data_IF_081538161254
#
_entry.id   IF_081538161254
#
_cell.length_a   1.000
_cell.length_b   1.000
_cell.length_c   1.000
_cell.angle_alpha   90.00
_cell.angle_beta   90.00
_cell.angle_gamma   90.00
#
_symmetry.space_group_name_H-M   'P 1'
#
loop_
_entity.id
_entity.type
_entity.pdbx_description
1 polymer ?
#
# COMPACT_ATOMS: atom_id res chain seq x y z
N UNK A 1 -5.19 0.85 -3.48
CA UNK A 1 -5.01 1.56 -4.75
C UNK A 1 -3.94 0.74 -5.80
N UNK A 2 -3.58 0.21 -6.71
CA UNK A 2 -3.22 -0.25 -7.76
C UNK A 2 -1.81 -0.15 -7.37
N UNK A 3 -1.15 -1.52 -7.11
CA UNK A 3 0.24 -1.31 -6.84
C UNK A 3 1.22 -2.42 -7.70
N UNK A 4 1.91 -1.79 -8.61
CA UNK A 4 2.85 -2.48 -9.74
C UNK A 4 4.90 -1.92 -9.85
N UNK A 5 5.52 -2.51 -8.95
CA UNK A 5 6.65 -1.90 -8.31
C UNK A 5 7.59 -2.93 -9.22
N UNK A 6 7.19 -4.09 -9.69
CA UNK A 6 7.87 -5.11 -10.37
C UNK A 6 8.64 -4.79 -11.99
N UNK A 7 7.59 -4.81 -12.94
CA UNK A 7 7.68 -4.47 -14.27
C UNK A 7 6.74 -3.02 -14.86
N UNK A 8 6.51 -2.59 -15.44
CA UNK A 8 6.08 -1.56 -16.44
C UNK A 8 5.02 -2.46 -16.79
N UNK A 9 3.78 -1.74 -16.97
CA UNK A 9 2.42 -2.92 -17.38
C UNK A 9 1.37 -2.11 -17.58
N UNK A 10 0.39 -2.36 -17.89
CA UNK A 10 -1.24 -1.90 -18.46
C UNK A 10 -1.57 -0.70 -19.31
N UNK A 11 -2.24 -0.16 -19.28
CA UNK A 11 -2.19 0.72 -20.60
C UNK A 11 -1.43 1.64 -20.82
N UNK A 12 -0.60 2.17 -19.48
CA UNK A 12 0.39 3.52 -19.67
C UNK A 12 1.74 2.80 -19.74
N UNK A 13 2.05 1.45 -19.91
CA UNK A 13 3.34 0.53 -19.81
C UNK A 13 4.29 1.38 -18.40
N UNK A 14 3.92 1.56 -17.70
CA UNK A 14 4.73 1.95 -16.31
C UNK A 14 4.50 1.06 -14.96
N UNK A 15 5.70 1.37 -14.17
CA UNK A 15 5.29 0.58 -13.06
C UNK A 15 4.53 2.18 -11.67
N UNK A 16 3.95 1.45 -10.93
CA UNK A 16 3.03 2.82 -10.15
C UNK A 16 3.20 2.19 -8.56
N UNK A 17 2.74 2.79 -7.78
CA UNK A 17 2.28 2.73 -6.36
C UNK A 17 1.80 4.34 -5.41
N UNK A 18 0.76 3.70 -4.36
CA UNK A 18 0.34 4.49 -4.09
C UNK A 18 0.80 4.82 -2.86
N UNK A 19 0.63 5.97 -1.66
CA UNK A 19 0.91 6.11 -0.57
C UNK A 19 0.32 7.34 0.22
N UNK A 20 0.14 7.03 1.23
CA UNK A 20 -0.51 8.36 1.94
C UNK A 20 0.53 9.22 3.08
N UNK A 21 0.36 10.21 2.57
CA UNK A 21 1.85 11.67 3.81
C UNK A 21 0.59 11.08 4.97
N UNK A 22 2.07 11.08 6.27
CA UNK A 22 1.02 11.69 7.05
C UNK A 22 0.75 13.48 6.93
N UNK A 23 -0.24 13.65 8.17
CA UNK A 23 -0.40 15.15 8.47
C UNK A 23 0.57 15.97 8.40
N UNK A 24 1.15 15.86 9.67
CA UNK A 24 2.37 16.15 9.54
C UNK A 24 3.69 16.79 8.65
N UNK A 25 3.91 15.69 7.86
CA UNK A 25 4.47 15.71 6.05
C UNK A 25 3.65 16.63 5.19
N UNK A 26 2.32 16.05 5.18
CA UNK A 26 1.04 17.13 4.43
C UNK A 26 1.08 18.40 4.69
N UNK A 27 0.70 18.87 5.30
CA UNK A 27 1.64 20.27 6.08
C UNK A 27 2.37 21.06 5.60
N UNK A 28 3.41 20.48 6.07
CA UNK A 28 4.84 20.81 5.06
C UNK A 28 5.15 20.72 4.34
N UNK A 29 4.76 19.75 3.03
CA UNK A 29 4.12 19.77 1.64
C UNK A 29 3.89 20.71 1.12
N UNK A 30 2.52 21.22 2.11
CA UNK A 30 1.93 22.53 1.34
C UNK A 30 2.38 23.84 1.25
N UNK A 31 3.44 24.26 2.66
CA UNK A 31 3.69 25.06 2.48
C UNK A 31 5.33 24.91 1.76
N UNK A 32 5.70 23.85 1.70
CA UNK A 32 7.33 24.04 0.32
C UNK A 32 6.71 24.61 -0.87
N UNK A 33 5.23 23.71 -1.10
CA UNK A 33 4.45 24.09 -2.49
C UNK A 33 4.20 25.48 -2.92
N UNK A 34 3.93 26.28 -1.56
CA UNK A 34 3.13 27.96 -2.02
C UNK A 34 5.03 28.14 -2.10
N UNK A 35 6.02 27.94 -1.65
CA UNK A 35 7.23 28.52 -2.17
C UNK A 35 7.64 28.15 -3.35
N UNK A 36 7.46 26.77 -3.73
CA UNK A 36 7.91 26.76 -4.67
C UNK A 36 7.12 27.16 -6.17
N UNK A 37 5.76 27.56 -6.06
CA UNK A 37 4.97 28.26 -6.60
C UNK A 37 5.22 29.55 -7.18
N UNK A 38 5.77 30.04 -5.71
CA UNK A 38 6.39 31.35 -5.88
C UNK A 38 7.67 32.14 -6.43
N UNK A 39 8.59 30.71 -6.51
CA UNK A 39 9.66 30.58 -7.28
C UNK A 39 8.98 30.73 -8.94
N UNK A 40 8.01 29.68 -8.72
CA UNK A 40 7.66 29.55 -10.78
C UNK A 40 7.64 30.66 -11.28
N UNK A 41 6.74 31.56 -10.09
CA UNK A 41 6.16 33.03 -10.56
C UNK A 41 7.35 34.09 -11.05
N UNK A 42 8.60 34.11 -10.45
CA UNK A 42 9.54 34.61 -10.71
C UNK A 42 10.08 34.00 -12.42
N UNK A 43 9.96 32.79 -12.49
CA UNK A 43 10.32 32.10 -13.97
C UNK A 43 9.84 32.13 -15.12
N UNK A 44 8.90 32.55 -14.95
CA UNK A 44 7.60 33.10 -16.32
C UNK A 44 7.00 34.78 -16.70
N UNK A 45 7.29 35.21 -17.77
CA UNK A 45 7.38 36.17 -18.41
C UNK A 45 5.61 36.86 -18.05
N UNK A 46 4.40 35.75 -17.95
CA UNK A 46 3.24 36.07 -17.58
C UNK A 46 2.60 35.13 -16.71
N UNK A 47 3.04 35.43 -15.54
CA UNK A 47 2.34 34.40 -14.39
C UNK A 47 0.60 33.78 -14.79
N UNK A 48 0.39 34.97 -14.22
CA UNK A 48 -1.51 35.21 -14.52
C UNK A 48 -1.99 34.16 -15.97
N UNK A 49 -1.15 34.30 -16.81
CA UNK A 49 -1.89 33.57 -18.06
C UNK A 49 -1.70 31.70 -18.01
N UNK A 50 -0.75 31.58 -17.00
CA UNK A 50 -0.07 30.00 -16.64
C UNK A 50 -0.95 29.33 -15.74
N UNK A 51 -1.77 28.57 -16.36
CA UNK A 51 -2.56 27.44 -15.62
C UNK A 51 -1.81 26.96 -14.79
N UNK A 52 -2.52 26.91 -13.36
CA UNK A 52 -1.45 26.24 -12.12
C UNK A 52 -2.46 24.36 -12.13
N UNK A 53 -1.57 23.66 -11.68
CA UNK A 53 -1.94 22.48 -11.48
C UNK A 53 -2.22 22.10 -10.10
N UNK A 54 -3.08 21.42 -9.63
CA UNK A 54 -3.61 20.70 -8.30
C UNK A 54 -1.87 19.90 -7.53
N UNK A 55 -2.02 19.95 -6.82
CA UNK A 55 -1.22 19.41 -5.79
C UNK A 55 -1.40 17.76 -6.30
N UNK A 56 -0.15 17.02 -5.74
CA UNK A 56 -0.09 15.39 -6.60
C UNK A 56 -0.76 14.27 -5.24
N UNK A 57 -1.14 15.00 -4.41
CA UNK A 57 -2.02 14.76 -3.39
C UNK A 57 -3.51 14.89 -3.28
N UNK A 58 -4.65 13.88 -3.19
CA UNK A 58 -5.66 14.46 -2.71
C UNK A 58 -6.20 14.89 -0.92
N UNK A 59 -7.09 15.29 -0.46
CA UNK A 59 -7.84 15.90 0.23
C UNK A 59 -7.40 14.67 1.44
N UNK A 60 -7.30 13.50 1.54
CA UNK A 60 -6.86 12.33 2.23
C UNK A 60 -5.05 11.79 2.40
N UNK A 61 -4.14 13.41 1.47
CA UNK A 61 -2.96 12.77 1.43
C UNK A 61 -2.66 11.58 0.68
N UNK A 62 -3.16 11.24 0.12
CA UNK A 62 -3.13 9.61 -0.77
C UNK A 62 -1.94 10.66 -2.10
N UNK A 63 -0.95 9.86 -2.54
CA UNK A 63 -0.01 10.16 -3.41
C UNK A 63 -0.07 9.12 -4.17
N UNK A 64 -0.25 9.13 -5.68
CA UNK A 64 0.33 8.44 -6.75
C UNK A 64 1.54 8.28 -7.71
N UNK A 65 2.26 7.92 -7.72
CA UNK A 65 3.91 7.88 -8.07
C UNK A 65 3.89 7.08 -9.22
N UNK A 66 4.15 7.28 -10.46
CA UNK A 66 4.29 6.32 -11.37
C UNK A 66 6.05 6.65 -12.25
N UNK A 67 6.60 5.55 -12.41
CA UNK A 67 8.20 5.41 -13.04
C UNK A 67 8.50 4.72 -14.07
N UNK A 68 9.60 4.49 -14.26
CA UNK A 68 9.86 3.20 -15.43
C UNK A 68 8.77 3.51 -16.42
N UNK A 69 9.29 2.67 -17.51
CA UNK A 69 8.39 2.69 -18.99
C UNK A 69 8.69 3.71 -19.76
N UNK A 70 6.93 4.22 -20.52
CA UNK A 70 6.89 5.52 -21.19
C UNK A 70 6.76 6.67 -19.97
N UNK A 71 7.15 6.46 -19.22
CA UNK A 71 6.76 7.88 -18.12
C UNK A 71 8.27 8.67 -18.33
N UNK A 72 9.38 7.75 -18.71
CA UNK A 72 10.58 8.64 -18.62
C UNK A 72 11.32 9.04 -17.70
N UNK A 73 10.49 8.78 -16.06
CA UNK A 73 11.43 8.61 -15.02
C UNK A 73 12.11 7.36 -14.46
N UNK A 74 13.10 8.01 -14.48
CA UNK A 74 13.95 6.22 -13.42
C UNK A 74 13.16 5.33 -12.12
N UNK A 75 13.67 4.42 -11.83
CA UNK A 75 12.95 3.48 -10.99
C UNK A 75 13.19 4.55 -9.18
N UNK A 76 12.61 3.92 -8.29
CA UNK A 76 13.31 4.69 -7.03
C UNK A 76 14.20 3.36 -6.51
N UNK A 77 15.46 3.80 -6.20
CA UNK A 77 16.23 2.63 -5.04
C UNK A 77 15.33 2.11 -4.00
N UNK A 78 15.44 0.65 -4.38
CA UNK A 78 14.53 -0.39 -2.99
C UNK A 78 15.47 -0.94 -2.43
N UNK A 79 15.05 -0.93 -1.14
CA UNK A 79 15.96 -1.23 0.20
C UNK A 79 15.60 -1.94 1.14
N UNK A 80 16.02 -2.88 1.85
CA UNK A 80 15.23 -3.23 3.23
C UNK A 80 15.91 -2.54 4.43
N UNK A 81 15.19 -3.28 5.27
CA UNK A 81 15.86 -2.78 6.32
C UNK A 81 17.09 -2.40 7.37
N UNK A 82 18.26 -3.33 6.28
CA UNK A 82 19.38 -3.11 6.71
C UNK A 82 20.24 -1.67 5.67
N UNK A 83 19.43 -1.39 4.95
CA UNK A 83 19.61 -0.30 3.52
C UNK A 83 20.49 -1.16 2.34
N UNK A 84 20.13 -2.34 2.47
CA UNK A 84 20.96 -3.28 1.49
C UNK A 84 19.81 -3.36 0.04
N UNK A 85 20.22 -2.78 -0.99
CA UNK A 85 19.39 -3.00 -2.52
C UNK A 85 18.55 -4.30 -2.55
N UNK A 86 17.27 -4.29 -2.84
CA UNK A 86 16.33 -5.44 -2.89
C UNK A 86 16.69 -5.77 -4.18
N UNK A 87 17.00 -7.45 -4.62
CA UNK A 87 16.75 -7.46 -6.14
C UNK A 87 15.23 -7.64 -6.57
N UNK A 88 15.40 -6.95 -8.07
CA UNK A 88 13.93 -6.86 -8.71
C UNK A 88 12.97 -8.04 -8.65
N UNK A 89 13.20 -9.41 -8.96
CA UNK A 89 12.65 -10.52 -8.10
C UNK A 89 11.58 -10.20 -7.12
N UNK A 90 12.49 -10.17 -5.54
CA UNK A 90 11.93 -9.62 -4.83
C UNK A 90 10.21 -8.82 -4.90
N UNK A 91 10.58 -6.96 -5.39
CA UNK A 91 9.41 -6.92 -5.39
C UNK A 91 8.27 -7.75 -6.18
N UNK A 92 8.11 -8.60 -6.49
CA UNK A 92 6.80 -9.08 -7.30
C UNK A 92 5.97 -9.54 -5.73
N UNK A 93 7.05 -9.71 -4.92
CA UNK A 93 5.88 -9.66 -3.29
C UNK A 93 5.27 -8.58 -2.83
N UNK A 94 5.79 -7.82 -3.35
CA UNK A 94 5.53 -6.64 -3.03
C UNK A 94 3.86 -5.94 -3.06
N UNK A 95 3.46 -6.44 -2.19
CA UNK A 95 1.70 -6.14 -2.15
C UNK A 95 0.62 -4.73 -1.21
N UNK A 96 0.08 -4.30 -1.72
CA UNK A 96 -0.94 -3.37 -0.82
C UNK A 96 -0.90 -3.89 0.41
N UNK A 97 -0.95 -2.88 1.74
CA UNK A 97 -0.57 -2.87 2.78
C UNK A 97 1.11 -3.01 3.33
N UNK A 98 2.00 -3.18 2.44
CA UNK A 98 3.38 -3.42 2.56
C UNK A 98 3.91 -1.92 3.51
N UNK A 99 4.50 -1.95 4.55
CA UNK A 99 5.03 -0.84 5.06
C UNK A 99 6.39 -0.17 4.83
N UNK A 100 6.15 0.37 4.44
CA UNK A 100 7.41 1.68 3.56
C UNK A 100 8.33 3.22 3.81
N UNK A 101 9.33 3.48 4.19
CA UNK A 101 9.99 4.23 4.45
C UNK A 101 10.02 5.03 3.13
N UNK A 102 9.90 6.39 2.93
CA UNK A 102 10.36 6.79 1.52
C UNK A 102 11.15 8.15 1.64
N UNK A 103 11.99 8.27 1.04
CA UNK A 103 12.79 9.41 0.56
C UNK A 103 12.06 10.47 -0.80
N UNK A 104 11.38 11.41 -0.47
CA UNK A 104 10.94 11.79 -2.01
C UNK A 104 11.00 13.32 -1.95
N UNK A 105 11.40 13.76 -2.88
CA UNK A 105 11.44 15.60 -3.04
C UNK A 105 10.39 16.22 -4.03
N UNK A 106 9.72 17.43 -3.81
CA UNK A 106 8.70 18.02 -3.96
C UNK A 106 9.40 18.75 -5.11
N UNK A 107 9.34 18.97 -6.07
CA UNK A 107 10.11 19.75 -7.31
C UNK A 107 8.94 20.49 -8.68
N UNK A 108 9.26 21.46 -8.23
CA UNK A 108 8.69 22.73 -9.10
C UNK A 108 8.89 22.10 -10.93
N UNK A 109 7.79 23.18 -11.48
CA UNK A 109 7.96 22.68 -12.86
C UNK A 109 6.98 24.46 -13.50
N UNK A 110 7.17 24.64 -14.73
CA UNK A 110 6.87 25.97 -15.47
C UNK A 110 5.91 25.52 -17.00
N UNK A 111 5.96 24.39 -17.13
CA UNK A 111 5.73 24.18 -18.59
C UNK A 111 5.06 22.37 -18.27
N UNK A 112 3.70 22.76 -19.08
CA UNK A 112 3.27 23.14 -19.83
C UNK A 112 1.70 24.06 -19.01
N UNK A 113 1.83 23.60 -17.83
CA UNK A 113 1.62 24.50 -16.49
C UNK A 113 2.32 24.26 -15.42
N UNK A 114 2.07 25.63 -14.35
CA UNK A 114 2.82 25.75 -13.41
C UNK A 114 2.39 24.42 -12.48
N UNK A 115 3.08 24.44 -11.45
CA UNK A 115 2.56 22.92 -10.23
C UNK A 115 4.06 22.74 -9.62
N UNK A 116 4.01 21.65 -8.58
CA UNK A 116 5.07 20.48 -8.19
C UNK A 116 4.59 19.51 -8.55
N UNK A 117 5.50 18.76 -8.51
CA UNK A 117 5.49 17.19 -8.72
C UNK A 117 6.31 16.29 -7.06
N UNK A 118 5.82 15.47 -7.20
CA UNK A 118 6.89 14.75 -5.87
C UNK A 118 7.66 13.41 -7.08
N UNK A 119 8.91 13.27 -6.42
CA UNK A 119 9.63 12.64 -7.32
C UNK A 119 10.11 11.61 -5.90
N UNK A 120 10.23 10.32 -5.81
CA UNK A 120 10.66 9.38 -4.92
C UNK A 120 11.70 9.20 -5.70
N UNK A 121 12.85 9.23 -4.68
CA UNK A 121 13.99 8.80 -4.88
C UNK A 121 14.44 7.39 -4.29
N UNK A 122 14.08 6.91 -3.00
CA UNK A 122 13.95 5.44 -2.21
C UNK A 122 13.04 5.04 -1.96
N UNK A 123 12.75 4.17 -1.24
CA UNK A 123 12.07 3.28 -1.21
C UNK A 123 12.42 2.26 0.32
N UNK A 124 12.47 2.57 1.39
CA UNK A 124 12.87 1.01 1.97
C UNK A 124 11.80 0.54 2.81
N UNK A 125 11.47 -1.15 2.06
CA UNK A 125 10.88 -1.74 2.89
C UNK A 125 10.91 -2.30 4.35
N UNK A 126 9.90 -1.92 4.76
CA UNK A 126 10.00 -2.35 6.12
C UNK A 126 9.41 -3.28 6.42
N UNK A 127 7.91 -3.51 6.04
CA UNK A 127 7.08 -4.87 6.38
C UNK A 127 7.00 -5.18 5.14
N UNK A 128 6.69 -6.38 4.27
CA UNK A 128 6.22 -6.94 3.11
C UNK A 128 4.86 -7.05 3.77
N UNK A 129 3.75 -6.89 3.30
CA UNK A 129 2.12 -7.25 3.71
C UNK A 129 2.28 -8.72 2.96
N UNK A 130 1.64 -10.19 3.87
CA UNK A 130 1.89 -11.05 3.48
C UNK A 130 0.40 -10.80 2.34
N UNK A 131 0.45 -12.64 1.73
CA UNK A 131 -0.32 -12.21 0.86
C UNK A 131 -1.92 -12.73 0.95
N UNK A 132 -2.04 -13.24 2.65
CA UNK A 132 -3.13 -13.34 3.18
C UNK A 132 -3.59 -12.36 4.00
N UNK A 133 -2.63 -10.96 4.27
CA UNK A 133 -3.17 -9.61 4.99
C UNK A 133 -3.80 -9.10 4.60
N UNK A 134 -5.02 -9.00 3.37
CA UNK A 134 -5.89 -8.72 2.69
C UNK A 134 -7.17 -8.06 3.72
N UNK A 135 -7.30 -7.56 4.82
CA UNK A 135 -8.50 -7.24 5.66
C UNK A 135 -9.14 -6.59 4.98
N UNK A 136 -9.59 -6.27 3.58
CA UNK A 136 -10.27 -5.30 2.88
C UNK A 136 -11.23 -6.72 2.14
N UNK A 137 -10.73 -7.64 2.00
CA UNK A 137 -12.02 -8.48 1.57
C UNK A 137 -12.51 -9.86 2.03
N UNK A 138 -12.48 -9.51 3.45
CA UNK A 138 -13.25 -10.33 4.13
C UNK A 138 -12.64 -12.27 4.80
N UNK A 139 -11.54 -12.14 3.77
CA UNK A 139 -11.44 -13.54 3.27
C UNK A 139 -9.89 -13.63 4.66
N UNK A 140 -10.18 -14.68 5.29
CA UNK A 140 -9.17 -14.80 6.33
C UNK A 140 -8.62 -16.09 5.61
N UNK A 141 -6.91 -16.27 5.75
CA UNK A 141 -6.48 -17.97 5.20
C UNK A 141 -6.80 -18.30 6.10
N UNK A 142 -6.36 -19.98 6.15
CA UNK A 142 -6.89 -21.43 7.13
C UNK A 142 -5.71 -20.72 8.08
N UNK A 143 -5.12 -20.38 7.70
CA UNK A 143 -3.50 -20.60 9.10
C UNK A 143 -4.32 -19.10 9.78
N UNK A 144 -4.72 -18.25 9.71
CA UNK A 144 -5.33 -16.81 10.36
C UNK A 144 -6.06 -17.32 10.97
N UNK A 145 -7.23 -18.09 10.39
CA UNK A 145 -8.49 -19.00 11.03
C UNK A 145 -7.76 -19.66 12.21
N UNK A 146 -6.94 -20.92 11.88
CA UNK A 146 -6.21 -21.65 12.63
C UNK A 146 -5.84 -20.92 14.19
N UNK A 147 -5.19 -19.94 13.63
CA UNK A 147 -4.23 -18.84 14.84
C UNK A 147 -5.12 -18.28 15.83
N UNK A 148 -6.32 -17.87 15.30
CA UNK A 148 -7.32 -17.11 16.15
C UNK A 148 -8.23 -18.08 16.36
N UNK A 149 -8.87 -19.40 15.94
CA UNK A 149 -9.50 -20.45 16.96
C UNK A 149 -8.53 -21.13 18.36
N UNK A 150 -7.41 -21.20 17.63
CA UNK A 150 -6.37 -22.03 18.69
C UNK A 150 -6.74 -24.01 18.57
N UNK A 151 -6.02 -24.48 19.18
CA UNK A 151 -6.53 -25.93 19.66
C UNK A 151 -7.46 -25.98 20.67
N UNK A 152 -8.56 -27.19 20.15
CA UNK A 152 -9.39 -27.25 21.17
C UNK A 152 -9.84 -28.81 21.14
N UNK A 153 -10.12 -29.46 22.23
CA UNK A 153 -10.16 -31.20 21.61
C UNK A 153 -11.72 -31.13 21.24
N UNK A 154 -11.96 -32.17 20.15
CA UNK A 154 -13.02 -32.65 19.43
C UNK A 154 -12.97 -32.88 17.83
N UNK A 155 -14.04 -32.61 17.04
CA UNK A 155 -13.59 -33.05 15.69
C UNK A 155 -12.56 -33.07 15.32
N UNK A 156 -11.65 -34.03 14.46
CA UNK A 156 -10.40 -33.90 13.92
C UNK A 156 -10.61 -34.72 12.01
N UNK A 157 -10.41 -34.03 11.47
CA UNK A 157 -10.37 -34.72 10.05
C UNK A 157 -9.41 -35.69 10.05
N UNK A 158 -10.09 -37.03 9.40
CA UNK A 158 -9.50 -38.38 9.21
C UNK A 158 -9.54 -39.29 10.76
N UNK A 159 -9.99 -38.78 11.85
CA UNK A 159 -10.78 -40.11 12.96
C UNK A 159 -11.80 -39.94 12.71
N UNK A 160 -12.18 -41.57 12.36
CA UNK A 160 -13.60 -42.36 12.28
C UNK A 160 -14.43 -41.96 13.97
N UNK A 161 -15.79 -40.99 13.35
CA UNK A 161 -16.36 -40.80 14.54
C UNK A 161 -16.57 -41.75 15.35
N UNK A 162 -16.46 -41.62 16.61
CA UNK A 162 -16.39 -41.56 17.82
C UNK A 162 -18.20 -41.79 18.44
N UNK A 163 -19.55 -43.31 17.71
CA UNK A 163 -20.50 -43.25 18.29
C UNK A 163 -20.60 -43.04 19.52
N UNK A 164 -20.66 -41.69 20.60
CA UNK A 164 -20.99 -41.87 21.56
C UNK A 164 -22.55 -42.78 21.69
N UNK A 165 -21.83 -43.57 22.53
CA UNK A 165 -23.55 -44.72 23.05
C UNK A 165 -24.01 -43.79 23.69
N UNK A 166 -25.80 -43.76 23.25
CA UNK A 166 -26.78 -43.12 24.06
C UNK A 166 -26.68 -43.97 25.46
N UNK A 167 -26.58 -43.51 26.15
CA UNK A 167 -26.62 -44.05 27.86
C UNK A 167 -28.48 -43.75 27.80
N UNK A 168 -28.70 -45.33 27.70
CA UNK A 168 -30.47 -45.17 28.01
C UNK A 168 -30.41 -45.32 29.24
N UNK A 169 -30.76 -44.42 29.89
CA UNK A 169 -31.07 -44.07 31.58
C UNK A 169 -32.46 -44.56 31.68
N UNK A 170 -32.58 -45.38 32.16
CA UNK A 170 -33.81 -46.12 33.10
C UNK A 170 -34.25 -45.14 33.54
N UNK A 171 -36.13 -45.18 32.87
CA UNK A 171 -37.38 -44.50 33.16
C UNK A 171 -37.59 -45.14 34.59
N UNK A 172 -37.85 -44.24 35.37
CA UNK A 172 -38.72 -44.37 36.93
C UNK A 172 -39.98 -43.83 35.85
N UNK A 173 -40.95 -44.88 36.55
CA UNK A 173 -42.20 -45.06 36.12
C UNK A 173 -42.90 -43.98 37.25
N UNK A 174 -43.21 -42.89 37.11
CA UNK A 174 -44.63 -42.55 38.15
C UNK A 174 -45.80 -42.48 37.36
N UNK A 175 -46.50 -43.44 38.42
CA UNK A 175 -47.93 -43.70 38.48
C UNK A 175 -48.56 -42.55 38.87
N UNK A 176 -49.73 -41.90 38.04
CA UNK A 176 -50.83 -41.10 38.86
C UNK A 176 -51.83 -41.01 37.75
#
# INVERSE_FOLDING_TARGET
GFINVFEPSGKFNNCCFSFKLPQEVLDTAEADREELLKWCKTKVDNPSRIALNPPKWDEDGLCKYSYDGDTGRPAPVFVDTSGDPIEKETLRSVRRGTKVRLIAQQKPYTKPAMGTTIKVLGVQIVELSSANGSVDSGDMSAEDVASMFGTVDGFKQGEPAVRQAAVVGDGESYDF
#
